data_IF_760607602782
#
_entry.id   IF_760607602782
#
_cell.length_a   1.000
_cell.length_b   1.000
_cell.length_c   1.000
_cell.angle_alpha   90.00
_cell.angle_beta   90.00
_cell.angle_gamma   90.00
#
_symmetry.space_group_name_H-M   'P 1'
#
loop_
_entity.id
_entity.type
_entity.pdbx_description
1 polymer ?
#
# COMPACT_ATOMS: atom_id res chain seq x y z
N UNK A 1 -62.72 15.67 -31.38
CA UNK A 1 -61.29 15.85 -30.86
C UNK A 1 -60.70 14.85 -29.93
N UNK A 2 -59.75 14.02 -30.13
CA UNK A 2 -59.34 12.58 -29.77
C UNK A 2 -57.96 13.35 -28.56
N UNK A 3 -58.59 12.65 -27.45
CA UNK A 3 -57.15 12.43 -26.75
C UNK A 3 -55.99 12.12 -26.69
N UNK A 4 -54.88 12.19 -26.90
CA UNK A 4 -53.70 11.64 -26.78
C UNK A 4 -52.82 11.72 -25.54
N UNK A 5 -53.11 10.37 -24.28
CA UNK A 5 -52.54 10.19 -23.37
C UNK A 5 -51.45 9.88 -23.75
N UNK A 6 -49.81 10.96 -23.34
CA UNK A 6 -48.20 10.53 -22.81
C UNK A 6 -47.74 9.67 -21.87
N UNK A 7 -48.00 8.70 -22.39
CA UNK A 7 -47.26 7.65 -20.99
C UNK A 7 -45.86 8.45 -21.23
N UNK A 8 -45.34 8.52 -19.91
CA UNK A 8 -44.05 8.95 -19.36
C UNK A 8 -43.03 7.30 -19.13
N UNK A 9 -42.59 6.37 -19.68
CA UNK A 9 -41.92 5.67 -19.33
C UNK A 9 -40.49 5.96 -18.45
N UNK A 10 -40.60 5.56 -17.18
CA UNK A 10 -39.57 5.57 -15.84
C UNK A 10 -38.52 4.55 -16.40
N UNK A 11 -37.52 5.25 -17.22
CA UNK A 11 -36.27 4.07 -17.10
C UNK A 11 -35.59 4.28 -15.76
N UNK A 12 -35.52 3.08 -15.19
CA UNK A 12 -34.93 2.34 -14.06
C UNK A 12 -33.61 1.84 -14.07
N UNK A 13 -32.71 2.88 -13.85
CA UNK A 13 -30.98 2.58 -13.94
C UNK A 13 -30.83 1.59 -12.97
N UNK A 14 -30.55 0.69 -13.50
CA UNK A 14 -30.08 -0.45 -12.10
C UNK A 14 -28.68 -0.01 -12.19
N UNK A 15 -28.49 -0.36 -11.04
CA UNK A 15 -26.98 -0.13 -10.60
C UNK A 15 -26.54 -1.43 -10.29
N UNK A 16 -25.38 -1.79 -11.83
CA UNK A 16 -24.70 -2.85 -11.93
C UNK A 16 -23.32 -2.98 -10.49
N UNK A 17 -24.19 -4.16 -9.48
CA UNK A 17 -23.27 -4.03 -8.85
C UNK A 17 -21.99 -4.81 -9.41
N UNK A 18 -21.06 -4.51 -9.80
CA UNK A 18 -20.14 -5.35 -10.22
C UNK A 18 -19.38 -6.40 -9.39
N UNK A 19 -18.77 -7.78 -9.16
CA UNK A 19 -18.50 -8.65 -7.71
C UNK A 19 -16.91 -8.28 -7.61
N UNK A 20 -16.55 -7.40 -6.78
CA UNK A 20 -15.34 -7.08 -6.43
C UNK A 20 -14.49 -8.66 -5.84
N UNK A 21 -13.57 -9.16 -6.61
CA UNK A 21 -12.69 -9.94 -5.97
C UNK A 21 -12.21 -9.55 -4.58
N UNK A 22 -12.29 -10.07 -3.36
CA UNK A 22 -11.66 -9.79 -2.42
C UNK A 22 -11.16 -10.74 -1.64
N UNK A 23 -9.63 -10.71 -1.11
CA UNK A 23 -9.39 -10.23 0.42
C UNK A 23 -8.75 -9.22 0.48
N UNK A 24 -8.36 -7.93 0.84
CA UNK A 24 -8.48 -7.51 1.73
C UNK A 24 -9.81 -7.16 2.30
N UNK A 25 -9.96 -7.39 3.78
CA UNK A 25 -11.27 -8.05 4.54
C UNK A 25 -11.88 -6.32 4.07
N UNK A 26 -13.62 -6.70 4.01
CA UNK A 26 -14.10 -5.22 4.22
C UNK A 26 -14.25 -4.96 5.62
N UNK A 27 -13.35 -3.53 5.41
CA UNK A 27 -12.67 -2.72 6.52
C UNK A 27 -13.50 -1.35 5.93
N UNK A 28 -13.91 -0.46 7.10
CA UNK A 28 -13.83 0.80 6.99
C UNK A 28 -12.83 1.60 7.34
N UNK A 29 -11.93 2.68 7.02
CA UNK A 29 -10.61 3.17 7.03
C UNK A 29 -11.34 4.35 7.80
N UNK A 30 -10.05 5.04 8.25
CA UNK A 30 -10.29 6.50 8.78
C UNK A 30 -8.57 7.07 8.84
N UNK A 31 -8.17 7.75 8.53
CA UNK A 31 -6.96 8.54 8.49
C UNK A 31 -6.67 8.94 9.64
N UNK A 32 -5.53 8.40 10.23
CA UNK A 32 -5.14 8.91 11.71
C UNK A 32 -4.31 10.42 11.35
N UNK A 33 -4.89 11.54 12.28
CA UNK A 33 -4.39 12.82 12.16
C UNK A 33 -3.58 13.03 12.88
N UNK A 34 -2.80 13.47 12.98
CA UNK A 34 -1.58 14.06 14.10
C UNK A 34 -0.05 13.89 13.59
N UNK A 35 -0.06 13.54 12.07
CA UNK A 35 1.27 13.25 11.35
C UNK A 35 2.07 12.45 11.94
N UNK A 36 3.11 12.36 12.60
CA UNK A 36 4.22 11.25 12.97
C UNK A 36 3.74 11.01 14.51
N UNK A 37 3.09 11.80 15.41
CA UNK A 37 1.92 11.60 16.90
C UNK A 37 1.14 10.49 16.34
N UNK A 38 0.54 9.91 15.31
CA UNK A 38 -0.06 8.86 15.28
C UNK A 38 0.41 7.54 15.28
N UNK A 39 2.01 7.59 14.83
CA UNK A 39 2.57 6.11 14.88
C UNK A 39 2.89 6.14 16.28
N UNK A 40 3.38 4.37 16.36
CA UNK A 40 4.12 4.06 17.79
C UNK A 40 4.91 4.48 17.96
N UNK A 41 5.83 4.66 19.24
CA UNK A 41 7.26 4.93 19.79
C UNK A 41 7.20 6.73 19.12
N UNK A 42 6.34 7.66 19.26
CA UNK A 42 6.64 9.07 19.00
C UNK A 42 7.61 9.91 19.72
N UNK A 43 8.41 9.86 19.69
CA UNK A 43 9.53 10.58 20.43
C UNK A 43 8.98 12.31 20.52
N UNK A 44 8.27 12.95 20.90
CA UNK A 44 8.09 14.67 20.33
C UNK A 44 9.12 15.69 20.80
N UNK A 45 10.45 15.23 21.35
CA UNK A 45 11.33 16.03 21.47
C UNK A 45 12.38 15.80 20.17
N UNK A 46 12.04 14.67 19.25
CA UNK A 46 12.88 14.76 18.50
C UNK A 46 11.82 14.78 17.03
N UNK A 47 10.77 14.63 17.39
CA UNK A 47 9.22 14.70 16.09
C UNK A 47 9.64 13.51 15.10
N UNK A 48 10.27 12.49 15.61
CA UNK A 48 10.32 11.15 15.23
C UNK A 48 9.52 9.86 15.50
N UNK A 49 8.57 8.90 15.29
CA UNK A 49 8.36 7.54 15.42
C UNK A 49 8.65 6.54 14.61
N UNK A 50 8.99 5.35 15.68
CA UNK A 50 9.89 4.41 15.81
C UNK A 50 11.27 4.49 15.66
N UNK A 51 12.48 3.58 15.51
CA UNK A 51 12.54 2.78 13.99
C UNK A 51 11.24 1.13 14.49
N UNK A 52 10.73 0.81 13.18
CA UNK A 52 9.65 -0.10 13.08
C UNK A 52 10.09 -0.80 12.12
N UNK A 53 9.12 -1.92 11.69
CA UNK A 53 9.14 -2.63 10.59
C UNK A 53 7.69 -2.64 10.23
N UNK A 54 7.73 -2.77 8.81
CA UNK A 54 5.99 -3.53 8.10
C UNK A 54 5.78 -4.88 8.09
N UNK A 55 4.65 -5.22 8.26
CA UNK A 55 4.40 -6.42 7.99
C UNK A 55 2.86 -6.11 7.03
N UNK A 56 3.14 -7.18 6.39
CA UNK A 56 2.12 -7.69 5.33
C UNK A 56 0.95 -8.59 6.46
N UNK A 57 -0.75 -8.43 5.83
CA UNK A 57 -1.61 -8.64 6.66
C UNK A 57 -2.97 -9.34 5.85
N UNK A 58 -3.57 -9.85 6.67
CA UNK A 58 -4.60 -10.48 5.83
C UNK A 58 -4.67 -10.65 4.32
N UNK A 59 -3.63 -11.85 3.91
CA UNK A 59 -3.73 -11.63 2.72
C UNK A 59 -4.59 -12.92 1.99
N UNK A 60 -4.62 -12.81 0.66
CA UNK A 60 -5.52 -13.65 0.25
C UNK A 60 -5.42 -15.02 0.23
N UNK A 61 -5.69 -16.03 0.52
CA UNK A 61 -4.73 -17.04 1.62
C UNK A 61 -3.88 -17.10 2.13
N UNK A 62 -3.21 -15.97 2.92
CA UNK A 62 -2.65 -16.09 4.25
C UNK A 62 -1.18 -16.23 3.78
N UNK A 63 -1.13 -16.18 2.61
CA UNK A 63 0.12 -16.50 1.71
C UNK A 63 1.41 -15.75 2.32
N UNK A 64 0.98 -14.26 2.41
CA UNK A 64 2.36 -13.42 2.47
C UNK A 64 1.96 -12.65 4.22
N UNK A 65 1.10 -13.26 4.92
CA UNK A 65 1.02 -12.65 6.46
C UNK A 65 2.02 -12.65 7.18
N UNK A 66 2.32 -11.57 7.87
CA UNK A 66 3.28 -11.48 8.44
C UNK A 66 4.73 -10.97 7.72
N UNK A 67 4.86 -11.64 6.70
CA UNK A 67 6.24 -11.48 5.97
C UNK A 67 6.10 -9.87 5.78
N UNK A 68 7.24 -9.24 6.13
CA UNK A 68 7.85 -7.89 6.22
C UNK A 68 8.48 -7.20 4.38
N UNK A 69 8.78 -5.99 4.91
CA UNK A 69 9.54 -5.34 3.31
C UNK A 69 10.39 -5.38 3.42
N UNK A 70 11.11 -5.45 2.38
CA UNK A 70 12.50 -4.71 1.92
C UNK A 70 12.51 -4.55 0.31
N UNK A 71 13.67 -3.79 0.54
CA UNK A 71 13.66 -2.98 -0.93
C UNK A 71 14.57 -3.26 -1.93
N UNK A 72 13.96 -3.71 -3.09
CA UNK A 72 14.11 -3.72 -3.95
C UNK A 72 14.74 -2.57 -5.22
N UNK A 73 15.78 -2.42 -5.62
CA UNK A 73 16.20 -1.19 -6.19
C UNK A 73 16.78 -1.54 -7.65
N UNK A 74 16.78 -0.59 -8.35
CA UNK A 74 17.77 -0.18 -10.30
C UNK A 74 18.65 0.24 -9.96
N UNK A 75 19.86 0.24 -10.67
CA UNK A 75 21.46 0.72 -10.45
C UNK A 75 21.46 1.34 -11.90
N UNK A 76 22.06 2.79 -11.69
CA UNK A 76 22.25 3.24 -12.61
C UNK A 76 23.85 3.29 -13.18
N UNK A 77 24.40 3.88 -13.75
CA UNK A 77 25.96 4.21 -13.47
C UNK A 77 26.66 4.70 -12.49
N UNK A 78 26.18 5.65 -11.53
CA UNK A 78 26.67 6.51 -11.16
C UNK A 78 26.37 6.03 -9.24
N UNK A 79 24.65 5.04 -9.55
CA UNK A 79 23.47 4.82 -7.81
C UNK A 79 22.99 4.45 -8.30
N UNK A 80 22.07 4.19 -7.24
CA UNK A 80 20.47 3.54 -7.20
C UNK A 80 20.02 4.72 -8.16
N UNK A 81 19.12 4.07 -9.04
CA UNK A 81 17.83 5.22 -9.75
C UNK A 81 16.42 5.28 -8.90
N UNK A 82 16.09 4.37 -8.18
CA UNK A 82 15.02 4.38 -7.94
C UNK A 82 14.93 3.32 -6.95
N UNK A 83 13.75 2.86 -6.10
CA UNK A 83 13.94 1.31 -5.12
C UNK A 83 11.98 1.27 -4.75
N UNK A 84 11.83 0.08 -4.94
CA UNK A 84 10.23 0.05 -4.29
C UNK A 84 10.43 -1.37 -3.48
N UNK A 85 9.37 -0.95 -2.46
CA UNK A 85 9.29 -2.02 -1.22
C UNK A 85 8.78 -3.59 -1.79
N UNK A 86 8.96 -4.79 -1.40
CA UNK A 86 8.45 -5.64 -1.57
C UNK A 86 8.48 -6.71 -0.83
N UNK A 87 7.69 -7.66 -0.60
CA UNK A 87 8.05 -8.61 0.72
C UNK A 87 8.39 -10.27 -0.14
N UNK A 88 9.56 -10.76 0.27
CA UNK A 88 10.19 -11.85 -0.19
C UNK A 88 9.72 -13.05 0.05
N UNK A 89 9.14 -14.31 -0.66
CA UNK A 89 8.97 -15.90 -0.58
C UNK A 89 9.67 -16.16 0.66
N UNK A 90 10.89 -15.69 0.63
CA UNK A 90 12.13 -16.62 1.97
C UNK A 90 11.44 -15.86 3.26
N UNK A 91 10.81 -17.07 3.73
CA UNK A 91 10.73 -16.33 5.27
C UNK A 91 12.20 -15.75 5.82
N UNK A 92 12.46 -15.28 6.78
CA UNK A 92 13.14 -14.36 7.81
C UNK A 92 14.58 -13.36 7.03
N UNK A 93 13.24 -12.67 5.77
CA UNK A 93 14.58 -12.06 5.34
C UNK A 93 14.52 -10.80 6.49
N UNK A 94 15.68 -9.96 6.02
CA UNK A 94 16.12 -8.93 6.60
C UNK A 94 14.65 -7.67 6.57
N UNK A 95 14.21 -7.13 8.03
CA UNK A 95 12.85 -6.21 6.70
C UNK A 95 13.66 -5.03 6.93
N UNK A 96 13.26 -4.18 6.01
CA UNK A 96 13.56 -2.52 6.46
C UNK A 96 13.42 -1.50 7.64
N UNK A 97 14.25 -1.18 8.09
CA UNK A 97 13.69 0.10 9.57
C UNK A 97 13.21 1.01 8.59
N UNK A 98 11.91 1.13 9.62
CA UNK A 98 10.87 2.44 8.82
C UNK A 98 10.57 3.51 10.32
N UNK A 99 10.65 4.73 9.90
CA UNK A 99 10.68 5.88 10.55
C UNK A 99 9.58 6.78 10.39
N UNK A 100 8.87 7.34 10.98
CA UNK A 100 8.11 8.94 10.91
C UNK A 100 8.78 9.87 11.14
N UNK A 101 8.94 10.71 10.76
CA UNK A 101 9.53 12.18 11.03
C UNK A 101 8.37 13.46 10.72
N UNK A 102 8.14 14.40 11.59
CA UNK A 102 7.69 15.60 11.80
C UNK A 102 8.06 16.30 9.89
N UNK A 103 7.21 16.59 9.47
CA UNK A 103 7.14 17.18 8.16
C UNK A 103 7.58 17.08 6.61
N UNK A 104 8.32 15.66 6.82
CA UNK A 104 9.32 15.03 5.87
C UNK A 104 7.92 13.45 5.79
N UNK A 105 7.18 12.93 6.61
CA UNK A 105 6.40 11.46 6.56
C UNK A 105 6.43 10.24 6.62
N UNK A 106 7.09 9.08 6.14
CA UNK A 106 7.55 8.06 6.34
C UNK A 106 8.86 7.92 6.10
N UNK A 107 10.01 7.48 6.24
CA UNK A 107 10.94 7.15 5.41
C UNK A 107 11.17 5.15 6.10
N UNK A 108 12.12 5.36 4.85
CA UNK A 108 12.55 3.48 4.95
C UNK A 108 14.29 3.19 5.17
N UNK A 109 14.52 2.68 5.78
CA UNK A 109 16.15 2.55 5.89
C UNK A 109 16.62 2.18 4.48
N UNK A 110 17.46 2.47 3.72
CA UNK A 110 17.18 1.94 2.40
C UNK A 110 18.83 2.29 1.79
N UNK A 111 19.28 1.09 0.96
CA UNK A 111 20.55 1.25 0.45
C UNK A 111 20.48 2.41 -0.78
N UNK A 112 21.41 3.02 -0.50
CA UNK A 112 22.28 3.67 -1.67
C UNK A 112 23.61 3.63 -1.65
N UNK A 113 23.86 2.76 -2.24
CA UNK A 113 25.03 2.16 -3.54
C UNK A 113 25.63 0.95 -2.93
N UNK A 114 26.79 0.27 -2.82
CA UNK A 114 27.12 -0.54 -2.48
C UNK A 114 27.34 -1.29 -1.13
N UNK A 115 27.37 -0.27 -0.13
CA UNK A 115 27.08 -0.74 1.09
C UNK A 115 26.94 0.39 2.11
N UNK A 116 26.05 1.64 1.39
CA UNK A 116 25.85 2.66 2.17
C UNK A 116 23.89 2.64 2.43
N UNK A 117 23.37 3.02 3.64
CA UNK A 117 22.22 3.02 4.28
C UNK A 117 21.96 4.41 4.57
N UNK A 118 20.51 5.01 3.84
CA UNK A 118 20.22 6.55 4.63
C UNK A 118 18.46 6.73 4.46
N UNK A 119 18.59 7.39 5.53
CA UNK A 119 16.67 7.31 5.48
C UNK A 119 16.51 7.81 4.28
N UNK A 120 15.52 7.21 3.81
CA UNK A 120 14.82 8.18 2.30
C UNK A 120 13.13 8.42 2.55
N UNK A 121 12.92 9.00 2.25
CA UNK A 121 10.88 9.28 1.93
C UNK A 121 10.71 8.17 1.19
N UNK A 122 9.66 7.67 1.58
CA UNK A 122 8.69 6.83 0.95
C UNK A 122 7.41 7.48 0.45
N UNK A 123 7.20 6.79 -0.72
CA UNK A 123 6.13 7.76 -1.90
C UNK A 123 5.06 5.92 -2.37
N UNK A 124 4.14 6.93 -2.82
CA UNK A 124 2.97 5.71 -3.82
C UNK A 124 3.88 6.52 -5.03
N UNK A 125 4.13 5.61 -5.95
CA UNK A 125 4.51 5.93 -7.45
C UNK A 125 2.72 6.85 -8.08
N UNK A 126 3.65 7.72 -8.90
CA UNK A 126 1.77 8.76 -9.65
C UNK A 126 1.09 7.76 -10.68
N UNK A 127 1.78 6.83 -10.74
CA UNK A 127 1.08 6.06 -11.72
C UNK A 127 -0.48 5.17 -11.42
N UNK A 128 -1.72 5.30 -11.65
CA UNK A 128 -2.56 4.55 -10.79
C UNK A 128 -2.70 2.98 -11.08
N UNK A 129 -2.32 2.71 -12.08
CA UNK A 129 -2.30 1.21 -12.00
C UNK A 129 -0.93 0.46 -11.52
N UNK A 130 0.03 0.64 -11.27
CA UNK A 130 1.53 0.57 -10.73
C UNK A 130 1.94 1.75 -9.70
N UNK A 131 1.34 1.82 -8.78
CA UNK A 131 1.15 2.73 -7.21
C UNK A 131 1.83 2.03 -6.71
N UNK A 132 3.14 2.15 -7.00
CA UNK A 132 4.47 1.20 -5.66
C UNK A 132 4.28 2.11 -4.80
N UNK A 133 4.82 1.10 -3.81
CA UNK A 133 5.46 1.83 -2.48
C UNK A 133 7.28 1.97 -2.66
N UNK A 134 7.77 3.51 -3.08
CA UNK A 134 8.80 3.32 -4.08
C UNK A 134 9.99 4.65 -2.56
N UNK A 135 11.47 4.65 -3.14
CA UNK A 135 12.05 5.87 -2.81
C UNK A 135 12.42 6.07 -3.82
N UNK A 136 13.29 7.26 -3.53
CA UNK A 136 14.13 8.22 -4.69
C UNK A 136 12.67 8.61 -5.66
N UNK A 137 11.64 8.65 -5.83
CA UNK A 137 10.73 9.13 -6.81
C UNK A 137 9.90 10.34 -6.48
N UNK A 138 9.18 10.89 -6.95
CA UNK A 138 8.19 11.54 -6.42
C UNK A 138 6.46 10.75 -6.82
N UNK A 139 6.02 11.29 -6.17
CA UNK A 139 4.48 9.93 -5.69
C UNK A 139 4.06 11.23 -4.40
N UNK A 140 2.77 10.35 -4.50
CA UNK A 140 1.73 10.84 -3.38
C UNK A 140 2.06 10.48 -1.38
N UNK A 141 1.98 11.14 -0.85
CA UNK A 141 2.54 11.00 0.73
C UNK A 141 1.86 9.41 1.22
N UNK A 142 2.66 8.82 1.78
CA UNK A 142 2.22 7.50 2.62
C UNK A 142 2.07 8.10 4.23
N UNK A 143 0.33 7.70 4.79
CA UNK A 143 0.16 8.31 6.07
C UNK A 143 -0.76 7.36 6.32
N UNK A 144 -0.77 7.48 7.90
CA UNK A 144 -1.39 6.05 8.65
C UNK A 144 -2.88 6.16 8.99
N UNK A 145 -3.29 4.96 9.00
CA UNK A 145 -4.96 4.64 9.04
C UNK A 145 -4.85 3.49 10.30
N UNK A 146 -6.35 4.31 10.91
CA UNK A 146 -6.66 2.89 11.51
C UNK A 146 -7.92 2.33 10.83
N UNK A 147 -8.15 0.68 10.94
CA UNK A 147 -9.35 -0.25 10.38
C UNK A 147 -10.05 -0.07 11.20
N UNK A 148 -11.41 -0.33 10.70
CA UNK A 148 -12.71 -0.89 11.58
C UNK A 148 -13.16 -1.91 11.02
N UNK A 149 -13.73 -3.02 11.49
CA UNK A 149 -14.76 -4.00 10.86
C UNK A 149 -16.17 -3.48 10.33
N UNK A 150 -16.61 -3.79 9.44
CA UNK A 150 -17.76 -3.56 9.10
C UNK A 150 -18.93 -3.00 10.47
N UNK A 151 -18.89 -3.68 11.63
CA UNK A 151 -19.68 -3.21 12.82
C UNK A 151 -19.39 -2.23 13.66
N UNK A 152 -17.82 -0.98 13.44
CA UNK A 152 -17.38 -0.55 13.54
C UNK A 152 -16.46 -0.52 14.77
N UNK A 153 -16.02 -1.91 15.37
CA UNK A 153 -14.96 -2.32 15.82
C UNK A 153 -13.85 -2.10 15.13
N UNK A 154 -12.67 -1.52 16.08
CA UNK A 154 -11.55 -1.12 15.84
C UNK A 154 -10.77 -2.22 15.59
N UNK A 155 -9.92 -2.29 14.61
CA UNK A 155 -8.88 -3.19 14.31
C UNK A 155 -7.40 -2.56 14.67
N UNK A 156 -6.87 -3.68 15.74
CA UNK A 156 -5.56 -3.04 16.41
C UNK A 156 -4.81 -2.73 15.55
N UNK A 157 -4.14 -1.92 15.57
CA UNK A 157 -2.54 -1.10 14.97
C UNK A 157 -2.32 -0.29 13.77
N UNK A 158 -1.75 0.30 13.60
CA UNK A 158 -1.36 1.29 12.44
C UNK A 158 -0.93 0.81 11.19
N UNK A 159 -2.23 0.80 10.27
CA UNK A 159 -2.15 0.75 8.76
C UNK A 159 -1.52 1.74 7.81
N UNK A 160 -0.70 1.23 6.82
CA UNK A 160 -0.42 2.49 5.74
C UNK A 160 -1.01 2.28 4.79
N UNK A 161 -1.34 3.64 3.85
CA UNK A 161 -2.52 4.15 3.14
C UNK A 161 -2.01 5.62 2.31
N UNK A 162 -2.55 5.70 1.40
CA UNK A 162 -2.88 7.11 0.67
C UNK A 162 -3.90 7.27 0.37
N UNK A 163 -3.89 8.80 0.16
CA UNK A 163 -5.68 8.95 -0.19
C UNK A 163 -6.77 8.38 0.51
N UNK A 164 -6.97 7.65 1.20
CA UNK A 164 -8.17 6.92 1.65
C UNK A 164 -8.18 5.05 1.11
N UNK A 165 -7.17 5.21 0.74
CA UNK A 165 -6.72 3.67 0.15
C UNK A 165 -6.14 3.12 1.18
N UNK A 166 -6.09 1.92 1.76
CA UNK A 166 -4.86 1.33 2.12
C UNK A 166 -4.76 -0.58 1.69
N UNK A 167 -5.71 -0.76 0.93
CA UNK A 167 -5.87 -2.09 0.33
C UNK A 167 -4.48 -1.94 -0.90
N UNK A 168 -3.51 -3.00 -0.77
CA UNK A 168 -2.38 -2.99 -1.29
C UNK A 168 -2.51 -4.14 -2.37
N UNK A 169 -1.85 -4.42 -3.54
CA UNK A 169 -1.64 -5.41 -4.32
C UNK A 169 -0.34 -6.05 -4.10
N UNK A 170 -0.27 -6.89 -4.23
CA UNK A 170 1.62 -7.89 -4.13
C UNK A 170 1.33 -8.56 -5.23
N UNK A 171 2.00 -7.53 -6.11
CA UNK A 171 2.17 -8.26 -7.59
C UNK A 171 3.40 -9.35 -7.48
N UNK A 172 3.20 -10.76 -8.15
CA UNK A 172 4.13 -11.55 -8.11
C UNK A 172 5.48 -11.28 -8.82
N UNK A 173 6.68 -11.13 -8.64
CA UNK A 173 7.50 -11.29 -9.77
C UNK A 173 9.01 -12.55 -9.47
N UNK A 174 10.04 -12.89 -10.56
CA UNK A 174 11.09 -13.41 -10.00
C UNK A 174 12.13 -13.04 -10.95
N UNK A 175 13.15 -12.68 -10.41
CA UNK A 175 14.85 -12.61 -11.04
C UNK A 175 15.19 -13.65 -10.96
N UNK A 176 16.65 -13.59 -11.39
CA UNK A 176 17.52 -14.20 -11.22
C UNK A 176 18.55 -14.12 -9.79
N UNK A 177 18.33 -12.71 -9.37
CA UNK A 177 19.07 -12.30 -8.62
C UNK A 177 18.75 -12.14 -7.23
N UNK A 178 16.84 -11.57 -7.24
CA UNK A 178 16.61 -11.80 -5.79
C UNK A 178 15.65 -12.63 -5.31
N UNK A 179 15.67 -13.52 -6.65
CA UNK A 179 14.30 -15.20 -6.93
C UNK A 179 13.07 -13.93 -6.98
N UNK A 180 11.84 -15.13 -6.27
CA UNK A 180 10.97 -14.53 -6.51
C UNK A 180 9.96 -13.54 -5.12
N UNK A 181 9.79 -12.40 -5.70
CA UNK A 181 9.20 -11.29 -4.42
C UNK A 181 7.92 -10.90 -5.28
N UNK A 182 7.19 -9.84 -4.26
CA UNK A 182 6.09 -9.59 -4.10
C UNK A 182 6.13 -7.80 -4.39
N UNK A 183 6.01 -7.32 -5.08
CA UNK A 183 5.66 -5.82 -5.29
C UNK A 183 4.49 -5.06 -4.34
N UNK A 184 4.72 -4.33 -3.69
CA UNK A 184 3.74 -3.53 -2.91
C UNK A 184 3.19 -2.37 -3.75
N UNK A 185 1.78 -2.48 -4.31
CA UNK A 185 1.07 -1.07 -4.83
C UNK A 185 -0.30 -0.98 -4.15
N UNK A 186 -0.36 0.59 -4.25
CA UNK A 186 -1.78 0.71 -3.91
C UNK A 186 -2.57 0.38 -4.67
N UNK A 187 -4.03 0.03 -4.34
CA UNK A 187 -4.92 -0.17 -4.92
C UNK A 187 -6.05 0.87 -4.51
N UNK A 188 -5.70 2.21 -5.39
CA UNK A 188 -6.03 3.55 -5.33
C UNK A 188 -7.48 3.46 -6.88
N UNK A 189 -7.92 4.52 -6.63
CA UNK A 189 -8.74 5.05 -7.92
C UNK A 189 -7.94 4.57 -9.23
N UNK A 190 -8.38 4.42 -10.04
CA UNK A 190 -7.94 3.94 -11.60
C UNK A 190 -6.64 2.72 -11.18
N UNK A 191 -6.63 2.13 -10.47
CA UNK A 191 -5.89 0.86 -9.96
C UNK A 191 -5.47 -0.65 -11.02
N UNK A 192 -7.12 -0.53 -11.82
CA UNK A 192 -7.09 -1.48 -12.46
C UNK A 192 -5.84 -1.89 -13.55
N UNK A 193 -5.87 -3.13 -13.92
CA UNK A 193 -4.80 -3.60 -14.92
C UNK A 193 -5.31 -2.76 -16.54
N UNK A 194 -4.36 -2.05 -16.74
CA UNK A 194 -5.04 -1.35 -18.05
C UNK A 194 -5.30 -2.22 -19.76
N UNK A 195 -4.45 -3.50 -19.47
CA UNK A 195 -4.81 -4.68 -20.64
C UNK A 195 -6.22 -4.81 -20.63
N UNK A 196 -6.17 -5.26 -19.23
CA UNK A 196 -7.78 -6.39 -18.70
C UNK A 196 -8.95 -5.85 -18.51
N UNK A 197 -8.83 -4.63 -17.72
CA UNK A 197 -9.69 -3.48 -17.12
C UNK A 197 -10.57 -4.75 -15.50
N UNK A 198 -9.11 -5.36 -15.24
CA UNK A 198 -9.74 -6.06 -14.10
C UNK A 198 -8.92 -4.99 -12.90
N UNK A 199 -9.86 -5.14 -11.78
CA UNK A 199 -8.95 -4.56 -10.12
C UNK A 199 -7.11 -5.31 -10.42
N UNK A 200 -7.52 -6.34 -10.62
CA UNK A 200 -5.98 -7.01 -9.87
C UNK A 200 -4.95 -7.31 -11.59
N UNK A 201 -3.86 -7.60 -11.49
CA UNK A 201 -2.89 -8.25 -12.32
C UNK A 201 -2.81 -9.39 -12.57
N UNK A 202 -2.80 -10.08 -13.28
CA UNK A 202 -2.62 -11.68 -13.26
C UNK A 202 -1.76 -12.53 -11.86
N UNK A 203 -2.29 -13.52 -11.40
CA UNK A 203 -1.39 -13.81 -9.99
C UNK A 203 -1.03 -12.96 -9.20
N UNK A 204 -1.49 -11.57 -9.10
CA UNK A 204 -1.57 -10.62 -8.03
C UNK A 204 -2.64 -10.65 -6.62
N UNK A 205 -2.27 -10.75 -5.60
CA UNK A 205 -3.14 -10.88 -4.24
C UNK A 205 -3.19 -9.76 -3.37
N UNK A 206 -4.34 -9.65 -2.83
CA UNK A 206 -4.55 -8.47 -2.10
C UNK A 206 -4.51 -8.65 -0.85
N UNK A 207 -4.05 -7.65 0.41
CA UNK A 207 -3.86 -7.43 1.56
C UNK A 207 -3.67 -6.12 2.47
N UNK A 208 -3.30 -5.81 3.65
CA UNK A 208 -2.70 -4.84 3.92
C UNK A 208 -1.47 -4.52 5.16
N UNK A 209 -1.09 -3.71 4.43
CA UNK A 209 0.72 -2.73 5.52
C UNK A 209 0.50 -2.27 6.76
N UNK A 210 0.24 -3.59 7.72
CA UNK A 210 0.64 -2.80 9.33
C UNK A 210 2.14 -2.86 9.71
N UNK A 211 2.46 -1.55 10.91
CA UNK A 211 3.31 -1.36 11.45
C UNK A 211 3.82 -2.20 12.37
N UNK A 212 4.61 -3.01 12.58
CA UNK A 212 5.30 -4.11 13.28
C UNK A 212 6.35 -3.78 14.24
N UNK A 213 6.23 -4.47 15.23
CA UNK A 213 7.99 -4.58 16.30
C UNK A 213 7.55 -3.20 17.22
N UNK A 214 7.06 -2.40 17.69
CA UNK A 214 6.52 -1.47 19.14
C UNK A 214 6.57 -2.55 20.09
#
# INVERSE_FOLDING_TARGET
MSSLAKFIAAAAVGIAMSPFVSAAGNVTVKELTGGCSAYPDYDASAGQAGPWSMQVKDTDGGVLDNHGLTAIYSRGSTGIRWGYMAALDKAAVAQIPLQCVDGQGIQGRVPTGVSGYTWENLAVAEIPYDALLMYFVNGTEVKPYSHYTLNGTQIDGVFLGSEGYTTWGFKKETTSDQGTFWEARLLGANSEDPSTGKPLFDGEITGFLKVYGS
#
